data_IF_555153171365
#
_entry.id   IF_555153171365
#
_cell.length_a   1.000
_cell.length_b   1.000
_cell.length_c   1.000
_cell.angle_alpha   90.00
_cell.angle_beta   90.00
_cell.angle_gamma   90.00
#
_symmetry.space_group_name_H-M   'P 1'
#
loop_
_entity.id
_entity.type
_entity.pdbx_description
1 polymer ?
#
# COMPACT_ATOMS: atom_id res chain seq x y z
N UNK A 1 10.99 3.66 -25.82
CA UNK A 1 10.28 2.66 -25.61
C UNK A 1 9.07 3.31 -25.23
N UNK A 2 7.87 2.76 -24.62
CA UNK A 2 6.19 3.30 -25.04
C UNK A 2 6.43 4.55 -23.36
N UNK A 3 5.82 5.30 -23.47
CA UNK A 3 5.44 6.31 -22.64
C UNK A 3 4.35 6.40 -23.01
N UNK A 4 2.82 6.86 -21.99
CA UNK A 4 3.91 6.62 -20.04
C UNK A 4 3.75 5.28 -19.68
N UNK A 5 4.73 5.00 -18.53
CA UNK A 5 4.95 3.84 -17.80
C UNK A 5 5.00 4.08 -16.48
N UNK A 6 5.02 2.58 -15.86
CA UNK A 6 5.75 2.86 -14.48
C UNK A 6 6.71 1.63 -14.83
N UNK A 7 8.10 2.15 -14.50
CA UNK A 7 9.66 1.23 -14.23
C UNK A 7 9.57 0.37 -12.32
N UNK A 8 9.70 -0.54 -12.53
CA UNK A 8 9.32 -1.41 -11.29
C UNK A 8 10.65 -2.11 -11.01
N UNK A 9 11.58 -1.99 -10.08
CA UNK A 9 12.75 -2.74 -9.83
C UNK A 9 11.95 -3.69 -8.40
N UNK A 10 12.04 -4.80 -9.01
CA UNK A 10 12.07 -5.54 -8.15
C UNK A 10 12.94 -6.33 -7.26
N UNK A 11 14.28 -6.46 -7.64
CA UNK A 11 15.58 -6.43 -6.94
C UNK A 11 15.20 -5.47 -5.44
N UNK A 12 14.69 -4.56 -5.57
CA UNK A 12 15.12 -3.36 -4.35
C UNK A 12 13.51 -3.89 -3.38
N UNK A 13 12.41 -4.25 -4.28
CA UNK A 13 11.04 -4.64 -3.56
C UNK A 13 11.79 -5.70 -2.39
N UNK A 14 12.22 -7.04 -3.02
CA UNK A 14 12.76 -8.06 -2.29
C UNK A 14 14.09 -7.65 -0.86
N UNK A 15 14.25 -6.89 -1.28
CA UNK A 15 15.57 -6.00 0.03
C UNK A 15 14.45 -5.30 0.67
N UNK A 16 13.70 -4.54 0.70
CA UNK A 16 12.87 -3.60 1.39
C UNK A 16 12.12 -4.81 1.99
N UNK A 17 11.28 -5.80 1.46
CA UNK A 17 10.48 -7.10 2.33
C UNK A 17 11.63 -7.89 3.20
N UNK A 18 12.38 -8.08 2.91
CA UNK A 18 13.72 -9.02 3.55
C UNK A 18 14.40 -8.12 4.87
N UNK A 19 14.26 -6.97 4.80
CA UNK A 19 14.59 -5.61 5.66
C UNK A 19 13.58 -5.66 7.01
N UNK A 20 12.39 -5.70 6.48
CA UNK A 20 11.32 -5.22 7.09
C UNK A 20 10.79 -7.38 7.72
N UNK A 21 10.81 -8.11 6.97
CA UNK A 21 10.99 -9.70 7.74
C UNK A 21 11.78 -9.76 8.86
N UNK A 22 12.99 -9.58 8.40
CA UNK A 22 14.01 -9.58 9.46
C UNK A 22 13.77 -8.56 10.68
N UNK A 23 13.52 -7.86 10.34
CA UNK A 23 13.09 -6.60 11.96
C UNK A 23 12.28 -7.24 12.68
N UNK A 24 11.65 -7.77 12.12
CA UNK A 24 9.95 -8.05 12.84
C UNK A 24 10.20 -9.54 13.07
N UNK A 25 10.85 -10.23 12.70
CA UNK A 25 11.02 -11.68 12.93
C UNK A 25 11.71 -11.72 14.49
N UNK A 26 12.83 -11.07 14.85
CA UNK A 26 13.09 -10.77 16.20
C UNK A 26 12.68 -10.16 16.97
N UNK A 27 10.59 -10.06 16.82
CA UNK A 27 9.61 -9.45 17.83
C UNK A 27 8.50 -10.60 18.08
N UNK A 28 8.98 -11.56 17.29
CA UNK A 28 7.77 -12.72 17.13
C UNK A 28 6.64 -12.63 16.01
N UNK A 29 6.61 -11.20 15.26
CA UNK A 29 5.66 -11.29 14.27
C UNK A 29 6.18 -11.38 12.64
N UNK A 30 5.51 -11.77 12.19
CA UNK A 30 5.27 -12.02 10.41
C UNK A 30 4.30 -11.12 9.87
N UNK A 31 4.85 -11.04 8.56
CA UNK A 31 4.53 -10.38 7.33
C UNK A 31 4.12 -10.48 6.29
N UNK A 32 2.71 -10.16 5.73
CA UNK A 32 1.58 -10.45 5.22
C UNK A 32 1.96 -8.89 4.28
N UNK A 33 2.40 -9.49 3.37
CA UNK A 33 2.56 -8.73 1.49
C UNK A 33 1.28 -8.22 1.28
N UNK A 34 1.21 -6.39 0.95
CA UNK A 34 0.36 -6.05 0.71
C UNK A 34 0.20 -5.81 -1.07
N UNK A 35 -0.34 -6.09 -1.97
CA UNK A 35 -0.44 -5.82 -2.85
C UNK A 35 -0.91 -5.29 -3.52
N UNK A 36 -2.33 -4.77 -3.04
CA UNK A 36 -3.27 -3.79 -3.32
C UNK A 36 -2.92 -2.45 -4.18
N UNK A 37 -1.88 -1.69 -3.64
CA UNK A 37 -1.32 -0.62 -4.38
C UNK A 37 -0.66 -0.97 -6.19
N UNK A 38 -0.01 -2.28 -6.05
CA UNK A 38 0.34 -2.64 -7.39
C UNK A 38 -0.75 -3.18 -8.49
N UNK A 39 -1.99 -3.69 -8.04
CA UNK A 39 -3.42 -4.14 -8.31
C UNK A 39 -3.24 -5.87 -8.30
N UNK A 40 -1.90 -6.55 -7.89
CA UNK A 40 -1.75 -7.92 -7.55
C UNK A 40 -0.91 -8.43 -8.42
N UNK A 41 0.04 -7.15 -9.15
CA UNK A 41 0.73 -7.59 -9.98
C UNK A 41 2.43 -8.91 -9.61
N UNK A 42 1.71 -9.74 -10.28
CA UNK A 42 2.07 -11.09 -9.77
C UNK A 42 4.17 -11.26 -9.43
N UNK A 43 5.01 -10.21 -10.86
CA UNK A 43 5.78 -10.17 -10.57
C UNK A 43 6.33 -9.05 -8.94
N UNK A 44 5.69 -7.93 -8.74
CA UNK A 44 5.89 -7.63 -7.15
C UNK A 44 5.46 -8.47 -6.26
N UNK A 45 4.33 -8.82 -6.30
CA UNK A 45 3.84 -10.12 -5.29
C UNK A 45 5.12 -11.62 -5.18
N UNK A 46 5.39 -11.86 -5.91
CA UNK A 46 6.76 -13.21 -5.93
C UNK A 46 7.79 -12.59 -5.37
N UNK A 47 8.43 -10.95 -5.69
CA UNK A 47 9.02 -10.08 -5.00
C UNK A 47 9.25 -10.10 -3.52
N UNK A 48 7.67 -9.89 -3.13
CA UNK A 48 7.57 -10.08 -1.68
C UNK A 48 7.37 -11.41 -0.81
N UNK A 49 7.10 -12.30 -1.62
CA UNK A 49 7.37 -13.51 -1.36
C UNK A 49 8.72 -14.04 -0.90
N UNK A 50 9.46 -13.70 -2.04
CA UNK A 50 10.60 -14.20 -2.22
C UNK A 50 11.48 -13.15 -1.03
N UNK A 51 11.09 -11.83 -0.69
CA UNK A 51 11.94 -11.50 0.27
C UNK A 51 11.24 -12.40 2.19
N UNK A 52 10.40 -12.85 2.43
CA UNK A 52 10.24 -13.82 3.23
C UNK A 52 8.85 -13.23 3.80
N UNK A 53 7.76 -12.53 3.27
CA UNK A 53 6.68 -12.48 3.47
C UNK A 53 5.74 -13.86 3.75
N UNK A 54 5.13 -13.75 4.49
CA UNK A 54 4.48 -15.49 4.99
C UNK A 54 3.36 -15.80 4.53
N UNK A 55 2.62 -14.38 3.79
CA UNK A 55 1.66 -14.64 2.86
C UNK A 55 1.21 -13.45 2.02
N UNK A 56 0.51 -13.11 1.18
CA UNK A 56 0.08 -11.89 0.47
C UNK A 56 -1.71 -11.48 1.29
N UNK A 57 -1.45 -10.15 1.08
CA UNK A 57 -3.24 -9.64 0.99
C UNK A 57 -3.54 -8.68 -0.11
N UNK A 58 -4.82 -9.14 -0.31
CA UNK A 58 -5.31 -7.82 -1.13
C UNK A 58 -6.63 -7.20 -0.75
N UNK A 59 -6.97 -6.38 -1.39
CA UNK A 59 -8.75 -5.83 -1.18
C UNK A 59 -9.40 -5.68 -1.95
N UNK A 60 -9.07 -6.49 -3.46
CA UNK A 60 -10.01 -6.84 -4.36
C UNK A 60 -9.63 -7.99 -4.91
N UNK A 61 -11.00 -8.66 -5.17
CA UNK A 61 -11.14 -10.17 -5.77
C UNK A 61 -9.75 -9.90 -6.88
N UNK A 62 -10.48 -8.98 -8.33
CA UNK A 62 -9.80 -8.96 -9.02
C UNK A 62 -8.41 -9.22 -9.08
N UNK A 63 -8.01 -8.77 -8.46
CA UNK A 63 -6.33 -8.61 -7.79
C UNK A 63 -5.94 -9.88 -7.27
N UNK A 64 -6.43 -10.92 -7.01
CA UNK A 64 -6.18 -12.24 -5.87
C UNK A 64 -6.26 -13.42 -7.27
N UNK A 65 -7.27 -12.98 -8.32
CA UNK A 65 -7.73 -13.83 -9.63
C UNK A 65 -6.55 -13.53 -9.88
N UNK A 66 -5.98 -12.28 -10.64
CA UNK A 66 -4.24 -12.25 -10.95
C UNK A 66 -3.52 -13.29 -10.68
N UNK A 67 -2.88 -12.67 -9.04
CA UNK A 67 -2.41 -13.55 -8.64
C UNK A 67 -2.37 -15.41 -9.08
N UNK A 68 -3.64 -15.53 -8.63
CA UNK A 68 -3.93 -17.40 -8.69
C UNK A 68 -3.36 -18.02 -10.11
N UNK A 69 -3.80 -17.07 -11.64
CA UNK A 69 -3.55 -17.16 -12.59
C UNK A 69 -2.25 -17.14 -12.65
N UNK A 70 -1.36 -16.66 -12.03
CA UNK A 70 -0.01 -16.89 -12.30
C UNK A 70 0.45 -17.53 -11.42
N UNK A 71 -0.26 -18.64 -11.01
CA UNK A 71 0.46 -19.41 -9.81
C UNK A 71 1.02 -19.64 -9.04
N UNK A 72 0.54 -18.18 -8.07
CA UNK A 72 0.86 -18.07 -6.97
C UNK A 72 -0.12 -19.10 -5.80
N UNK A 73 0.77 -19.95 -5.47
CA UNK A 73 -0.11 -21.00 -4.34
C UNK A 73 -0.07 -20.97 -2.62
N UNK A 74 0.45 -19.32 -2.27
CA UNK A 74 1.04 -19.29 -0.84
C UNK A 74 0.07 -18.54 -0.49
N UNK A 75 -0.24 -18.16 1.14
CA UNK A 75 -1.93 -17.78 1.69
C UNK A 75 -2.22 -16.43 1.02
N UNK A 76 -3.14 -16.26 0.41
CA UNK A 76 -3.52 -15.48 0.38
C UNK A 76 -5.62 -14.60 0.78
N UNK A 77 -4.76 -13.41 1.66
CA UNK A 77 -5.96 -13.18 2.59
C UNK A 77 -6.81 -11.88 2.19
N UNK A 78 -8.04 -12.26 1.72
CA UNK A 78 -9.00 -10.27 1.04
C UNK A 78 -9.09 -9.61 2.73
N UNK A 79 -8.28 -8.79 2.20
CA UNK A 79 -7.95 -7.72 3.57
C UNK A 79 -9.33 -6.62 3.26
N UNK A 80 -10.35 -6.79 2.55
CA UNK A 80 -11.76 -5.94 2.15
C UNK A 80 -12.65 -6.70 2.55
N UNK A 81 -13.96 -6.63 3.54
CA UNK A 81 -14.82 -7.08 3.73
C UNK A 81 -15.45 -8.09 1.80
N UNK A 82 -15.34 -8.78 2.12
CA UNK A 82 -16.40 -9.79 0.39
C UNK A 82 -17.64 -9.00 0.40
N UNK A 83 -17.52 -8.52 -1.08
CA UNK A 83 -19.41 -8.17 -1.59
C UNK A 83 -19.98 -9.66 -1.67
N UNK A 84 -21.16 -9.78 -1.02
CA UNK A 84 -22.21 -10.70 -1.24
C UNK A 84 -22.11 -11.69 -2.26
N UNK A 85 -22.18 -10.56 -3.72
CA UNK A 85 -22.18 -11.65 -5.15
C UNK A 85 -20.49 -12.12 -5.64
N UNK A 86 -19.68 -11.75 -4.44
CA UNK A 86 -18.41 -12.68 -4.80
C UNK A 86 -18.22 -14.00 -4.03
N UNK A 87 -18.91 -13.82 -2.88
CA UNK A 87 -18.62 -14.69 -1.79
C UNK A 87 -17.95 -16.74 -2.32
N UNK A 88 -18.90 -16.33 -3.27
CA UNK A 88 -18.47 -17.97 -3.90
C UNK A 88 -17.08 -17.85 -4.63
N UNK A 89 -16.77 -16.77 -5.55
CA UNK A 89 -15.34 -16.74 -5.74
C UNK A 89 -14.06 -16.67 -4.90
N UNK A 90 -14.48 -15.72 -3.68
CA UNK A 90 -13.64 -15.45 -2.98
C UNK A 90 -13.21 -16.85 -1.87
N UNK A 91 -14.15 -17.35 -1.81
CA UNK A 91 -13.68 -18.71 -1.04
C UNK A 91 -12.83 -19.78 -1.51
N UNK A 92 -12.97 -19.51 -3.36
CA UNK A 92 -12.37 -20.62 -4.03
C UNK A 92 -10.87 -19.92 -4.46
N UNK A 93 -10.77 -19.03 -3.95
CA UNK A 93 -9.44 -18.50 -4.60
C UNK A 93 -8.66 -17.56 -3.46
N UNK A 94 -9.36 -17.21 -2.45
CA UNK A 94 -8.74 -16.53 -0.59
C UNK A 94 -8.73 -17.87 -0.01
N UNK A 95 -7.71 -17.84 1.08
CA UNK A 95 -7.46 -18.99 1.56
C UNK A 95 -8.35 -18.31 2.93
N UNK A 96 -8.14 -16.77 3.35
CA UNK A 96 -9.01 -15.98 4.24
C UNK A 96 -9.37 -14.88 3.83
N UNK A 97 -10.56 -14.29 4.69
CA UNK A 97 -10.76 -12.88 4.53
C UNK A 97 -11.18 -12.10 6.05
N UNK A 98 -10.96 -10.92 6.11
CA UNK A 98 -11.41 -10.08 7.14
C UNK A 98 -12.73 -9.84 6.55
N UNK A 99 -13.67 -9.93 7.91
CA UNK A 99 -14.90 -8.99 8.08
C UNK A 99 -15.45 -8.64 8.94
N UNK A 100 -16.00 -8.31 9.06
CA UNK A 100 -17.03 -7.01 10.23
C UNK A 100 -18.33 -7.77 10.32
N UNK A 101 -18.94 -8.21 9.55
CA UNK A 101 -20.63 -8.55 9.47
C UNK A 101 -21.32 -9.98 9.00
N UNK A 102 -21.92 -10.56 9.98
CA UNK A 102 -22.35 -11.57 10.04
C UNK A 102 -22.97 -12.52 8.66
N UNK A 103 -23.92 -11.39 8.20
CA UNK A 103 -24.33 -11.62 7.11
C UNK A 103 -23.28 -12.29 5.83
N UNK A 104 -21.87 -11.51 5.98
CA UNK A 104 -21.31 -11.85 4.93
C UNK A 104 -20.86 -13.23 5.35
N UNK A 105 -20.24 -13.13 6.62
CA UNK A 105 -19.87 -14.43 6.73
C UNK A 105 -20.59 -15.66 7.07
N UNK A 106 -21.74 -15.72 6.81
CA UNK A 106 -22.91 -16.69 6.69
C UNK A 106 -22.98 -16.68 5.27
N UNK A 107 -22.54 -15.98 4.58
CA UNK A 107 -22.80 -16.22 2.56
C UNK A 107 -21.34 -16.47 2.65
N UNK A 108 -20.11 -17.06 3.44
CA UNK A 108 -18.87 -17.54 2.97
C UNK A 108 -19.31 -18.88 3.01
N UNK A 109 -19.29 -19.30 4.35
CA UNK A 109 -20.22 -20.25 5.04
C UNK A 109 -20.53 -21.13 4.16
N UNK A 110 -21.92 -20.50 3.80
CA UNK A 110 -22.70 -21.37 2.91
C UNK A 110 -22.49 -21.57 1.31
N UNK A 111 -21.22 -21.10 1.27
CA UNK A 111 -20.13 -20.98 -0.41
C UNK A 111 -19.02 -21.72 0.17
N UNK A 112 -18.31 -21.71 1.01
CA UNK A 112 -17.22 -23.19 1.35
C UNK A 112 -18.39 -24.41 1.90
N UNK A 113 -19.49 -24.18 2.47
CA UNK A 113 -19.95 -25.67 2.38
C UNK A 113 -20.49 -26.27 0.79
N UNK A 114 -20.80 -25.73 0.15
CA UNK A 114 -21.31 -25.59 -1.43
C UNK A 114 -19.98 -26.82 -2.12
N UNK A 115 -18.81 -25.80 -1.41
CA UNK A 115 -17.56 -26.22 -2.42
C UNK A 115 -16.68 -27.45 -1.85
N UNK A 116 -17.11 -27.69 -0.36
CA UNK A 116 -16.63 -28.90 0.55
C UNK A 116 -15.12 -28.16 0.65
N UNK A 117 -15.26 -27.00 1.51
CA UNK A 117 -14.51 -26.16 1.57
C UNK A 117 -14.36 -25.88 3.21
N UNK A 118 -13.56 -25.29 3.62
CA UNK A 118 -13.49 -24.38 5.18
C UNK A 118 -12.81 -23.15 4.92
N UNK A 119 -13.34 -21.72 4.86
CA UNK A 119 -13.17 -20.50 5.00
C UNK A 119 -12.38 -20.18 6.14
N UNK A 120 -11.18 -19.08 6.02
CA UNK A 120 -10.37 -18.21 6.89
C UNK A 120 -11.26 -16.93 7.24
N UNK A 121 -11.69 -17.33 8.13
CA UNK A 121 -12.11 -15.56 8.97
C UNK A 121 -11.12 -14.78 10.11
N UNK A 122 -10.71 -13.73 9.37
CA UNK A 122 -10.44 -13.11 10.42
C UNK A 122 -11.34 -12.27 10.97
N UNK A 123 -11.76 -11.29 12.21
CA UNK A 123 -12.34 -10.35 12.17
C UNK A 123 -11.60 -8.86 12.67
N UNK A 124 -12.24 -7.68 12.07
CA UNK A 124 -12.05 -6.65 12.08
C UNK A 124 -12.58 -5.81 13.16
N UNK A 125 -11.54 -5.49 13.97
CA UNK A 125 -11.75 -4.42 15.37
C UNK A 125 -11.72 -3.47 15.35
N UNK A 126 -12.74 -2.24 15.35
CA UNK A 126 -12.66 -1.08 15.93
C UNK A 126 -11.86 -0.71 16.81
N UNK A 127 -10.82 0.23 16.96
CA UNK A 127 -10.25 0.85 17.90
C UNK A 127 -9.61 2.01 17.45
N UNK A 128 -10.21 3.01 17.06
CA UNK A 128 -10.64 4.27 16.88
C UNK A 128 -10.36 4.75 15.29
N UNK A 129 -10.23 3.76 13.97
CA UNK A 129 -10.09 4.42 12.57
C UNK A 129 -11.07 4.78 11.92
N UNK A 130 -12.31 4.62 12.41
CA UNK A 130 -13.68 4.57 12.12
C UNK A 130 -14.16 4.43 10.89
N UNK A 131 -13.30 2.96 10.12
CA UNK A 131 -13.63 2.81 8.98
C UNK A 131 -14.46 1.75 8.89
N UNK A 132 -13.74 0.87 9.20
CA UNK A 132 -14.45 -0.60 9.89
C UNK A 132 -14.29 -1.11 11.05
N UNK A 133 -14.93 -2.10 11.63
CA UNK A 133 -14.18 -3.27 13.32
C UNK A 133 -16.08 -2.74 13.53
N UNK A 134 -15.38 -4.19 14.55
CA UNK A 134 -16.66 -4.71 15.18
C UNK A 134 -15.87 -4.05 16.76
N UNK A 135 -17.32 -3.70 17.15
CA UNK A 135 -16.67 -2.75 18.79
C UNK A 135 -15.95 -3.68 19.56
N UNK A 136 -15.36 -3.41 20.68
CA UNK A 136 -14.43 -5.00 21.66
C UNK A 136 -15.64 -5.05 22.22
N UNK A 137 -16.57 -4.62 23.11
CA UNK A 137 -17.37 -5.33 23.68
C UNK A 137 -18.85 -6.15 23.08
N UNK A 138 -18.37 -6.41 21.41
CA UNK A 138 -19.58 -6.77 20.45
C UNK A 138 -18.89 -8.05 20.42
N UNK A 139 -16.93 -7.95 20.06
CA UNK A 139 -15.84 -9.57 19.52
C UNK A 139 -16.86 -10.84 20.35
N UNK A 140 -16.68 -11.08 21.52
CA UNK A 140 -16.86 -12.27 22.03
C UNK A 140 -18.16 -12.44 21.24
N UNK A 141 -19.28 -12.10 21.40
CA UNK A 141 -20.80 -13.12 20.72
C UNK A 141 -20.49 -13.29 18.87
N UNK A 142 -19.59 -12.26 18.87
CA UNK A 142 -19.62 -12.74 17.26
C UNK A 142 -18.89 -14.03 16.91
N UNK A 143 -17.68 -13.81 17.57
CA UNK A 143 -16.54 -15.07 17.59
C UNK A 143 -16.94 -16.30 18.27
N UNK A 144 -18.11 -16.20 19.24
CA UNK A 144 -18.74 -17.41 19.49
C UNK A 144 -19.66 -17.74 17.91
N UNK A 145 -20.47 -16.84 17.24
CA UNK A 145 -21.43 -17.60 15.86
C UNK A 145 -20.76 -17.94 14.98
N UNK A 146 -19.19 -17.59 14.90
CA UNK A 146 -18.22 -18.03 14.20
C UNK A 146 -17.83 -19.14 14.20
N UNK A 147 -17.39 -19.49 15.31
CA UNK A 147 -16.94 -20.86 15.52
C UNK A 147 -18.11 -21.72 15.82
N UNK A 148 -19.41 -21.44 15.86
CA UNK A 148 -20.54 -22.60 16.11
C UNK A 148 -20.63 -22.86 14.19
N UNK A 149 -20.08 -21.73 13.82
CA UNK A 149 -20.59 -21.74 11.77
C UNK A 149 -20.02 -22.87 11.01
N UNK A 150 -21.16 -23.80 10.84
CA UNK A 150 -20.01 -24.82 9.79
C UNK A 150 -19.92 -24.33 8.51
N UNK A 151 -18.85 -24.80 7.69
CA UNK A 151 -18.05 -23.90 6.67
C UNK A 151 -17.23 -22.80 6.77
N UNK A 152 -16.82 -22.31 8.03
CA UNK A 152 -16.06 -21.03 8.00
C UNK A 152 -14.53 -21.98 9.42
N UNK A 153 -14.20 -21.40 9.53
CA UNK A 153 -12.86 -21.16 10.75
C UNK A 153 -12.27 -19.81 11.33
N UNK A 154 -12.61 -19.63 12.51
CA UNK A 154 -12.12 -17.95 13.25
C UNK A 154 -10.63 -18.69 13.19
N UNK A 155 -9.81 -17.81 11.89
CA UNK A 155 -8.39 -18.22 11.79
C UNK A 155 -7.60 -16.88 12.94
N UNK A 156 -8.37 -15.53 12.81
CA UNK A 156 -7.47 -14.36 13.65
C UNK A 156 -8.78 -13.19 13.56
N UNK A 157 -7.83 -12.46 14.20
CA UNK A 157 -8.30 -10.74 14.38
C UNK A 157 -7.64 -9.76 13.78
N UNK A 158 -8.02 -8.83 14.18
CA UNK A 158 -6.97 -7.35 13.48
C UNK A 158 -7.42 -6.07 13.49
N UNK A 159 -6.79 -5.18 13.51
CA UNK A 159 -7.46 -3.92 13.33
C UNK A 159 -6.49 -3.08 12.67
N UNK A 160 -6.87 -1.53 11.92
CA UNK A 160 -6.50 -1.07 11.08
C UNK A 160 -6.44 0.77 11.89
N UNK A 161 -5.17 0.90 10.93
CA UNK A 161 -4.81 2.41 11.98
C UNK A 161 -4.57 3.47 11.28
N UNK A 162 -4.23 4.65 10.91
CA UNK A 162 -3.64 5.50 9.97
C UNK A 162 -4.21 6.11 8.39
N UNK A 163 -5.62 5.33 8.31
CA UNK A 163 -6.25 5.47 7.34
C UNK A 163 -7.40 6.29 7.59
N UNK A 164 -8.63 6.18 7.84
CA UNK A 164 -9.49 6.77 7.61
C UNK A 164 -9.73 7.89 8.90
N UNK A 165 -9.70 7.50 9.85
CA UNK A 165 -9.70 8.72 11.08
C UNK A 165 -8.40 9.32 11.12
N UNK A 166 -7.33 8.71 10.98
CA UNK A 166 -5.86 9.00 10.69
C UNK A 166 -5.59 9.08 12.30
N UNK A 167 -6.08 7.99 12.75
CA UNK A 167 -5.09 7.56 14.55
C UNK A 167 -4.87 6.73 14.17
N UNK A 168 -3.20 7.08 14.79
CA UNK A 168 -2.23 6.32 14.48
C UNK A 168 -2.44 5.49 15.80
N UNK A 169 -1.54 4.20 15.74
CA UNK A 169 -1.55 3.46 17.13
C UNK A 169 -0.46 3.67 17.69
N UNK A 170 -1.47 2.77 18.84
CA UNK A 170 -0.13 3.18 20.48
C UNK A 170 -0.21 1.77 21.27
N UNK A 171 0.53 2.14 21.94
CA UNK A 171 0.90 0.97 23.04
C UNK A 171 -0.64 0.47 23.37
N UNK A 172 -1.52 1.24 24.20
CA UNK A 172 -2.81 1.32 24.55
C UNK A 172 -3.68 0.22 23.86
N UNK A 173 -3.97 0.62 22.61
CA UNK A 173 -4.07 -0.05 21.40
C UNK A 173 -3.88 -1.31 20.95
N UNK A 174 -2.41 -1.63 21.34
CA UNK A 174 -1.97 -3.18 21.02
C UNK A 174 -2.20 -3.82 22.27
N UNK A 175 -2.94 -3.32 23.23
CA UNK A 175 -3.01 -3.78 24.96
C UNK A 175 -4.13 -4.27 24.71
N UNK A 176 -4.90 -3.58 24.50
CA UNK A 176 -6.39 -4.29 24.06
C UNK A 176 -6.70 -5.01 22.66
N UNK A 177 -6.04 -4.85 21.85
CA UNK A 177 -5.99 -5.62 20.86
C UNK A 177 -5.22 -7.35 21.25
N UNK A 178 -4.26 -7.04 22.21
CA UNK A 178 -3.79 -8.58 22.84
C UNK A 178 -4.66 -9.57 23.91
N UNK A 179 -5.55 -8.36 24.64
CA UNK A 179 -6.48 -8.81 25.67
C UNK A 179 -7.72 -9.48 24.91
N UNK A 180 -8.25 -8.80 23.87
CA UNK A 180 -9.48 -9.31 22.75
C UNK A 180 -8.77 -10.75 22.20
N UNK A 181 -7.44 -10.97 21.88
CA UNK A 181 -7.36 -12.07 21.53
C UNK A 181 -6.86 -13.50 22.62
N UNK A 182 -6.45 -13.02 23.69
CA UNK A 182 -6.31 -13.66 25.41
C UNK A 182 -7.63 -14.18 25.28
N UNK A 183 -8.82 -13.62 25.11
CA UNK A 183 -10.54 -13.77 25.54
C UNK A 183 -11.18 -14.49 24.94
N UNK A 184 -10.65 -14.85 23.11
CA UNK A 184 -11.00 -15.58 21.62
C UNK A 184 -10.58 -17.07 22.01
N UNK A 185 -9.13 -16.67 22.51
CA UNK A 185 -8.22 -17.92 22.70
C UNK A 185 -8.99 -18.84 23.73
N UNK A 186 -9.00 -18.45 24.94
CA UNK A 186 -9.74 -18.89 26.10
C UNK A 186 -11.63 -19.22 25.53
N UNK A 187 -12.40 -18.69 25.14
CA UNK A 187 -13.41 -18.80 24.27
C UNK A 187 -12.70 -20.08 23.53
N UNK A 188 -12.12 -20.73 22.63
CA UNK A 188 -12.16 -21.88 21.66
C UNK A 188 -11.67 -22.41 22.53
N UNK A 189 -10.42 -22.75 23.03
CA UNK A 189 -9.51 -23.59 23.84
C UNK A 189 -8.27 -23.72 22.44
N UNK A 190 -8.22 -22.66 21.89
CA UNK A 190 -7.06 -22.91 20.61
C UNK A 190 -6.56 -21.33 20.32
N UNK A 191 -4.84 -21.87 20.05
CA UNK A 191 -4.59 -19.82 19.53
C UNK A 191 -4.88 -19.68 18.46
N UNK A 192 -5.01 -18.58 18.38
CA UNK A 192 -5.48 -17.92 17.01
C UNK A 192 -3.94 -17.68 16.05
N UNK A 193 -4.81 -17.82 15.07
CA UNK A 193 -3.51 -18.02 13.76
C UNK A 193 -2.91 -16.78 13.83
N UNK A 194 -3.24 -15.87 13.40
CA UNK A 194 -3.49 -14.43 13.27
C UNK A 194 -3.85 -13.36 14.11
N UNK A 195 -2.97 -12.63 15.09
CA UNK A 195 -3.35 -11.54 15.39
C UNK A 195 -2.63 -10.25 15.02
N UNK A 196 -2.91 -9.50 13.72
CA UNK A 196 -2.90 -8.46 13.32
C UNK A 196 -2.80 -7.42 13.54
N UNK A 197 -1.72 -6.79 13.75
CA UNK A 197 -1.86 -5.36 15.04
C UNK A 197 -1.88 -4.12 14.30
N UNK A 198 -1.70 -4.15 12.67
CA UNK A 198 -2.32 -3.24 11.49
C UNK A 198 -1.71 -3.63 10.36
N UNK A 199 -1.42 -2.07 9.94
CA UNK A 199 -0.62 -1.63 8.65
C UNK A 199 0.72 -0.85 8.74
N UNK A 200 1.27 -0.87 7.63
CA UNK A 200 2.19 0.13 7.59
C UNK A 200 3.16 1.21 8.62
N UNK A 201 1.69 1.66 9.18
CA UNK A 201 1.46 2.92 9.85
C UNK A 201 2.06 1.83 11.80
N UNK A 202 2.08 1.10 11.69
CA UNK A 202 2.02 0.37 12.84
C UNK A 202 3.80 -0.08 13.37
N UNK A 203 4.68 -0.03 12.08
CA UNK A 203 6.14 0.09 11.82
C UNK A 203 6.93 1.00 13.11
N UNK A 204 6.79 2.16 12.81
CA UNK A 204 7.09 3.19 14.45
C UNK A 204 7.33 2.29 15.85
N UNK A 205 5.67 2.00 16.14
CA UNK A 205 5.78 1.34 17.24
C UNK A 205 6.04 0.21 17.57
N UNK A 206 6.13 -1.04 16.47
CA UNK A 206 6.53 -2.39 16.02
C UNK A 206 8.53 -2.59 16.66
N UNK A 207 8.78 -1.53 15.97
CA UNK A 207 10.04 -1.27 16.25
C UNK A 207 10.96 -0.62 17.85
N UNK A 208 9.89 0.26 18.35
CA UNK A 208 10.04 0.61 19.81
C UNK A 208 10.66 0.29 20.97
N UNK A 209 10.49 -1.24 20.15
CA UNK A 209 10.24 -2.17 21.94
C UNK A 209 8.94 -2.22 22.18
N UNK A 210 8.73 -3.90 22.52
CA UNK A 210 7.24 -3.72 23.01
C UNK A 210 7.42 -5.20 24.18
N UNK A 211 6.43 -4.92 25.09
CA UNK A 211 6.52 -6.23 26.07
C UNK A 211 5.85 -7.29 25.47
N UNK A 212 6.24 -8.35 25.71
CA UNK A 212 5.24 -9.74 25.82
C UNK A 212 3.64 -9.30 24.87
N UNK A 213 3.35 -9.79 23.79
CA UNK A 213 2.13 -9.30 23.18
C UNK A 213 1.61 -10.13 22.40
N UNK A 214 0.37 -10.53 21.85
CA UNK A 214 -0.22 -11.80 21.13
C UNK A 214 -0.01 -10.86 19.98
N UNK A 215 0.36 -9.93 19.52
CA UNK A 215 0.39 -9.20 18.08
C UNK A 215 1.55 -9.95 17.52
N UNK A 216 0.95 -11.13 16.02
CA UNK A 216 1.92 -12.04 15.49
C UNK A 216 2.23 -11.90 13.96
N UNK A 217 1.14 -10.72 13.82
CA UNK A 217 1.25 -10.13 12.26
C UNK A 217 1.48 -8.79 11.99
N UNK A 218 2.08 -8.31 11.00
CA UNK A 218 1.28 -7.03 10.56
C UNK A 218 1.43 -6.60 8.24
N UNK A 219 0.15 -6.16 7.63
CA UNK A 219 -0.21 -6.64 6.90
C UNK A 219 1.00 -4.96 6.27
N UNK A 220 1.96 -5.24 5.54
CA UNK A 220 3.16 -3.81 5.20
C UNK A 220 2.32 -4.17 3.63
N UNK A 221 2.37 -2.75 3.17
CA UNK A 221 2.30 -2.60 1.73
C UNK A 221 3.16 -1.36 1.28
N UNK A 222 2.27 0.07 1.66
CA UNK A 222 3.21 1.25 1.62
C UNK A 222 4.58 1.02 1.67
N UNK A 223 5.21 0.69 3.16
CA UNK A 223 6.87 0.83 3.80
C UNK A 223 7.16 -0.43 2.91
N UNK A 224 6.91 -1.31 2.44
CA UNK A 224 7.77 -2.02 1.04
C UNK A 224 7.72 -1.85 -0.35
N UNK A 225 6.53 -1.00 -0.07
CA UNK A 225 6.44 -0.36 -1.66
C UNK A 225 7.48 0.86 -1.95
N UNK A 226 7.81 1.67 -0.85
CA UNK A 226 8.05 2.92 -0.91
C UNK A 226 9.13 3.48 0.31
N UNK A 227 9.59 2.18 0.67
CA UNK A 227 10.69 2.66 2.09
C UNK A 227 10.03 3.75 2.48
N UNK A 228 9.23 3.86 3.00
CA UNK A 228 8.91 5.31 4.46
C UNK A 228 7.82 4.58 5.13
N UNK A 229 7.98 5.39 5.97
CA UNK A 229 6.57 5.25 6.87
C UNK A 229 5.47 6.18 6.87
N UNK A 230 4.17 5.54 7.02
CA UNK A 230 2.90 6.09 6.45
C UNK A 230 2.53 7.77 7.23
N UNK A 231 3.11 7.61 8.23
CA UNK A 231 2.47 8.51 9.36
C UNK A 231 3.50 9.63 8.76
N UNK A 232 4.23 9.34 9.37
CA UNK A 232 5.98 10.70 9.24
C UNK A 232 5.98 10.69 7.72
N UNK A 233 5.83 10.10 7.21
CA UNK A 233 6.71 10.03 5.62
C UNK A 233 8.06 10.11 5.79
N UNK A 234 9.05 9.28 6.53
CA UNK A 234 10.02 9.81 6.86
C UNK A 234 10.97 8.67 5.93
N UNK A 235 12.05 8.12 5.67
CA UNK A 235 12.82 7.12 5.13
C UNK A 235 12.45 6.00 6.29
N UNK A 236 12.56 4.80 6.23
CA UNK A 236 12.81 4.08 7.27
C UNK A 236 14.63 3.30 6.39
N UNK A 237 15.22 3.62 7.43
CA UNK A 237 16.12 3.34 7.36
C UNK A 237 16.88 1.69 6.73
N UNK A 238 18.06 1.56 6.04
CA UNK A 238 18.29 0.37 5.39
C UNK A 238 17.12 0.09 4.25
N UNK A 239 15.64 0.65 3.71
CA UNK A 239 15.06 0.79 2.94
C UNK A 239 15.24 1.39 1.79
N UNK A 240 14.83 0.92 0.16
CA UNK A 240 15.26 1.78 -0.92
C UNK A 240 13.68 2.87 -1.07
N UNK A 241 13.87 3.96 -1.41
CA UNK A 241 12.92 4.86 -1.92
C UNK A 241 12.41 4.73 -3.30
N UNK A 242 13.48 4.35 -4.17
CA UNK A 242 13.07 4.64 -5.69
C UNK A 242 12.87 2.77 -6.58
N UNK A 243 12.11 2.34 -5.71
CA UNK A 243 11.95 0.79 -6.53
C UNK A 243 11.01 1.17 -7.78
N UNK A 244 10.38 2.36 -7.50
CA UNK A 244 9.09 3.08 -8.87
C UNK A 244 9.60 4.27 -9.24
N UNK A 245 9.50 4.13 -10.22
CA UNK A 245 9.51 5.33 -11.47
C UNK A 245 8.86 5.32 -12.33
N UNK A 246 7.64 6.32 -12.30
CA UNK A 246 7.03 7.27 -13.29
C UNK A 246 7.87 7.68 -14.06
N UNK A 247 7.64 7.23 -15.57
CA UNK A 247 8.13 8.04 -16.66
C UNK A 247 6.86 8.21 -18.12
N UNK A 248 7.56 9.67 -17.90
CA UNK A 248 5.93 10.56 -18.63
C UNK A 248 7.17 10.81 -20.09
N UNK A 249 6.66 11.39 -21.37
CA UNK A 249 7.26 11.59 -22.65
C UNK A 249 6.58 13.32 -22.80
N UNK A 250 7.81 14.15 -23.01
CA UNK A 250 7.69 15.87 -23.11
C UNK A 250 7.14 15.88 -24.82
N UNK A 251 5.34 16.16 -24.99
CA UNK A 251 5.26 16.04 -26.24
C UNK A 251 4.99 17.90 -26.69
N UNK A 252 5.14 18.85 -25.54
CA UNK A 252 5.30 20.43 -26.25
C UNK A 252 6.62 20.26 -25.20
N UNK A 253 7.38 21.66 -25.80
CA UNK A 253 7.90 22.72 -25.41
C UNK A 253 7.79 23.93 -25.88
N UNK A 254 7.71 25.19 -24.61
CA UNK A 254 7.19 26.65 -25.01
C UNK A 254 8.32 27.45 -23.67
N UNK A 255 8.31 28.27 -24.85
CA UNK A 255 9.21 29.27 -23.85
C UNK A 255 8.15 30.62 -23.93
N UNK A 256 7.25 30.70 -23.03
CA UNK A 256 6.53 31.58 -22.47
C UNK A 256 7.18 33.05 -21.98
N UNK A 257 6.62 34.14 -22.47
CA UNK A 257 7.23 35.39 -21.73
C UNK A 257 6.23 35.62 -20.64
N UNK A 258 6.98 36.66 -19.74
CA UNK A 258 6.98 36.41 -18.30
C UNK A 258 5.12 37.02 -17.76
N UNK A 259 4.67 37.01 -18.86
CA UNK A 259 2.98 37.56 -18.82
C UNK A 259 2.33 36.62 -18.37
N UNK A 260 2.24 35.68 -19.13
CA UNK A 260 1.08 34.90 -18.78
C UNK A 260 0.42 34.10 -17.25
N UNK A 261 0.16 34.68 -16.37
CA UNK A 261 -0.64 35.36 -15.09
C UNK A 261 -1.22 33.77 -15.28
N UNK A 262 -1.02 32.61 -14.74
CA UNK A 262 -2.28 31.54 -14.12
C UNK A 262 -3.27 32.81 -13.95
N UNK A 263 -4.42 32.58 -14.26
CA UNK A 263 -5.55 33.00 -13.49
C UNK A 263 -5.92 32.18 -12.05
N UNK A 264 -5.51 32.44 -10.60
CA UNK A 264 -5.90 30.84 -9.95
C UNK A 264 -7.31 31.01 -9.69
N UNK A 265 -7.65 29.47 -10.65
CA UNK A 265 -8.95 28.81 -11.29
C UNK A 265 -9.03 27.10 -10.55
N UNK A 266 -7.81 26.83 -9.87
CA UNK A 266 -7.54 26.17 -9.35
C UNK A 266 -7.27 25.91 -7.39
N UNK A 267 -8.31 26.32 -7.28
CA UNK A 267 -8.31 26.22 -5.47
C UNK A 267 -7.36 25.03 -4.96
N UNK A 268 -7.51 23.98 -5.55
CA UNK A 268 -6.64 22.66 -5.16
C UNK A 268 -5.24 23.19 -4.88
N UNK A 269 -4.36 24.22 -5.79
CA UNK A 269 -3.07 24.58 -5.02
C UNK A 269 -2.99 25.06 -4.21
N UNK A 270 -3.69 26.09 -3.90
CA UNK A 270 -3.56 27.23 -2.42
C UNK A 270 -3.70 26.44 -1.51
N UNK A 271 -4.53 25.35 -1.40
CA UNK A 271 -5.20 24.66 0.19
C UNK A 271 -3.52 23.63 0.27
N UNK A 272 -2.62 23.33 -0.60
CA UNK A 272 -1.77 22.63 0.06
C UNK A 272 -0.10 23.72 0.12
N UNK A 273 -0.29 24.38 0.21
CA UNK A 273 0.96 25.71 -0.08
C UNK A 273 2.18 25.33 -1.06
N UNK A 274 1.36 24.86 -2.11
CA UNK A 274 2.18 25.08 -2.93
C UNK A 274 1.93 26.36 -3.69
N UNK A 275 2.78 27.51 -3.22
CA UNK A 275 3.48 28.44 -4.21
C UNK A 275 3.41 28.69 -5.07
N UNK A 276 2.45 29.81 -6.04
CA UNK A 276 2.86 29.54 -7.53
C UNK A 276 4.85 29.90 -7.64
N UNK A 277 5.17 29.14 -8.10
CA UNK A 277 6.44 28.81 -8.24
C UNK A 277 7.09 30.04 -8.76
N UNK A 278 8.54 30.26 -8.22
CA UNK A 278 9.31 31.66 -9.25
C UNK A 278 9.09 31.44 -11.00
N UNK A 279 9.20 33.27 -10.95
CA UNK A 279 8.96 33.41 -12.71
C UNK A 279 10.25 31.84 -13.19
N UNK A 280 9.16 30.82 -14.09
CA UNK A 280 9.99 29.42 -14.80
C UNK A 280 9.73 30.07 -16.39
N UNK A 281 10.94 30.35 -16.54
CA UNK A 281 11.26 30.72 -18.40
C UNK A 281 10.78 29.83 -19.54
N UNK A 282 10.89 28.27 -18.65
CA UNK A 282 10.45 27.45 -19.99
C UNK A 282 9.53 26.50 -19.19
N UNK A 283 8.41 26.18 -20.52
CA UNK A 283 6.86 25.41 -20.11
C UNK A 283 7.51 24.31 -20.33
N UNK A 284 7.07 22.92 -20.12
CA UNK A 284 7.31 21.52 -20.55
C UNK A 284 5.63 21.00 -20.69
N UNK A 285 5.14 20.36 -21.48
CA UNK A 285 3.86 19.36 -21.53
C UNK A 285 4.13 18.02 -21.55
N UNK A 286 3.48 17.16 -20.78
CA UNK A 286 4.18 15.55 -20.72
C UNK A 286 3.04 15.08 -21.16
N UNK A 287 2.64 13.74 -21.96
CA UNK A 287 1.74 13.14 -21.77
C UNK A 287 0.89 12.17 -20.84
N UNK A 288 0.78 13.03 -19.74
CA UNK A 288 0.52 12.48 -18.13
C UNK A 288 -0.88 13.16 -17.77
N UNK A 289 -1.68 13.02 -16.87
CA UNK A 289 -2.60 13.78 -16.34
C UNK A 289 -3.08 13.45 -15.29
N UNK A 290 -4.41 14.06 -14.53
CA UNK A 290 -5.08 13.83 -13.49
C UNK A 290 -5.75 12.46 -13.37
N UNK A 291 -5.99 11.61 -14.95
CA UNK A 291 -6.81 10.59 -15.05
C UNK A 291 -5.57 9.07 -15.50
N UNK A 292 -4.46 9.84 -15.01
CA UNK A 292 -3.09 8.83 -15.07
C UNK A 292 -2.89 8.35 -13.33
N UNK A 293 -2.78 9.74 -12.81
CA UNK A 293 -2.51 9.97 -11.19
C UNK A 293 -2.27 10.88 -10.83
N UNK A 294 -2.49 10.91 -9.47
CA UNK A 294 -2.32 11.62 -8.11
C UNK A 294 -0.78 12.64 -8.72
N UNK A 295 -1.19 14.00 -9.29
CA UNK A 295 0.06 14.76 -9.61
C UNK A 295 0.73 15.41 -8.78
N UNK A 296 -0.03 15.66 -7.43
CA UNK A 296 0.39 16.17 -6.19
C UNK A 296 1.33 15.34 -5.28
N UNK A 297 1.00 13.75 -6.08
CA UNK A 297 2.00 12.52 -4.88
C UNK A 297 3.00 12.54 -6.20
N UNK A 298 3.66 13.11 -7.22
CA UNK A 298 4.71 13.11 -7.95
C UNK A 298 5.83 14.21 -6.99
N UNK A 299 6.85 13.40 -7.22
CA UNK A 299 8.22 14.35 -7.05
C UNK A 299 9.05 14.60 -7.72
N UNK A 300 9.52 16.03 -8.43
CA UNK A 300 9.68 17.08 -9.25
C UNK A 300 11.27 16.17 -9.78
N UNK A 301 11.88 15.95 -10.45
CA UNK A 301 13.26 15.82 -10.31
C UNK A 301 14.00 17.72 -10.53
N UNK A 302 15.03 17.35 -10.29
CA UNK A 302 16.06 18.62 -9.54
C UNK A 302 15.91 19.22 -10.92
N UNK A 303 15.35 20.80 -10.71
CA UNK A 303 15.83 22.17 -11.66
C UNK A 303 13.94 21.62 -12.38
N UNK A 304 13.00 21.17 -12.33
CA UNK A 304 11.93 21.14 -12.81
C UNK A 304 11.12 21.47 -11.19
N UNK A 305 9.92 22.28 -11.76
CA UNK A 305 8.78 22.56 -10.76
C UNK A 305 7.44 22.35 -11.47
N UNK A 306 6.53 21.91 -10.73
CA UNK A 306 5.07 21.91 -11.03
C UNK A 306 4.41 23.13 -11.53
N UNK A 307 4.13 23.15 -12.69
CA UNK A 307 3.13 24.49 -12.88
C UNK A 307 1.34 24.17 -12.47
N UNK A 308 0.91 22.68 -13.42
CA UNK A 308 -0.53 22.36 -13.25
C UNK A 308 -0.35 21.47 -14.04
N UNK A 309 -1.61 21.01 -14.21
CA UNK A 309 -2.07 19.46 -15.02
C UNK A 309 -3.45 19.64 -14.63
N UNK A 310 -4.20 19.04 -16.24
CA UNK A 310 -5.42 18.51 -16.44
C UNK A 310 -5.60 17.29 -16.69
N UNK A 311 -6.38 16.75 -17.37
CA UNK A 311 -7.02 15.61 -17.57
C UNK A 311 -6.02 14.09 -18.05
N UNK A 312 -5.34 15.27 -18.64
CA UNK A 312 -4.42 14.33 -19.75
C UNK A 312 -2.97 14.90 -20.10
N UNK A 313 -2.75 16.09 -19.62
CA UNK A 313 -1.26 16.91 -19.60
C UNK A 313 -1.24 17.10 -18.43
N UNK A 314 0.28 17.06 -18.04
CA UNK A 314 1.13 17.77 -17.25
C UNK A 314 2.02 18.63 -17.45
N UNK A 315 1.82 19.77 -16.80
CA UNK A 315 3.01 21.08 -16.98
C UNK A 315 3.85 21.41 -15.96
N UNK A 316 5.36 21.37 -16.29
CA UNK A 316 6.35 20.98 -15.56
C UNK A 316 6.69 22.57 -16.51
N UNK A 317 7.61 23.05 -15.08
CA UNK A 317 8.52 24.31 -15.57
C UNK A 317 10.23 23.93 -15.30
N UNK A 318 10.38 24.62 -16.03
CA UNK A 318 11.99 24.65 -15.59
C UNK A 318 13.21 25.66 -16.40
N UNK A 319 14.17 25.95 -15.49
CA UNK A 319 15.02 27.42 -15.99
C UNK A 319 16.16 26.75 -16.35
N UNK A 320 16.39 25.51 -16.63
CA UNK A 320 17.29 24.94 -17.68
C UNK A 320 17.33 24.89 -19.06
N UNK A 321 18.33 23.84 -19.91
CA UNK A 321 18.43 24.49 -21.39
C UNK A 321 17.05 23.33 -21.48
N UNK A 322 16.16 23.95 -22.30
CA UNK A 322 14.86 22.99 -22.61
C UNK A 322 14.90 22.05 -23.37
N UNK A 323 14.54 20.61 -22.80
CA UNK A 323 14.75 19.46 -23.27
C UNK A 323 13.80 19.45 -25.07
N UNK A 324 14.15 18.22 -25.65
CA UNK A 324 13.63 18.19 -27.05
C UNK A 324 11.98 17.74 -26.63
N UNK A 325 11.39 17.98 -27.32
CA UNK A 325 10.13 16.76 -27.54
C UNK A 325 10.00 15.67 -27.92
N UNK A 326 9.35 14.43 -27.44
CA UNK A 326 10.30 13.11 -27.27
C UNK A 326 11.04 12.75 -26.34
N UNK A 327 11.81 14.25 -25.11
CA UNK A 327 12.46 13.12 -24.21
C UNK A 327 11.42 12.60 -22.99
N UNK A 328 12.30 11.77 -22.25
CA UNK A 328 11.69 11.27 -21.03
C UNK A 328 11.71 12.25 -19.55
N UNK A 329 11.10 12.22 -18.82
CA UNK A 329 11.20 12.74 -17.47
C UNK A 329 10.73 11.39 -16.42
N UNK A 330 11.16 11.52 -15.58
CA UNK A 330 11.14 10.64 -14.12
C UNK A 330 10.78 10.81 -13.04
N UNK A 331 9.43 10.47 -12.62
CA UNK A 331 9.24 10.91 -10.91
C UNK A 331 9.13 9.70 -10.31
N UNK A 332 9.86 10.30 -9.52
CA UNK A 332 9.15 9.57 -8.06
C UNK A 332 7.94 9.54 -7.66
N UNK A 333 7.38 9.12 -7.00
CA UNK A 333 5.71 8.60 -6.21
C UNK A 333 5.78 8.28 -4.70
N UNK A 334 4.93 9.56 -4.45
CA UNK A 334 3.81 8.87 -3.07
C UNK A 334 2.81 8.01 -3.30
N UNK A 335 2.44 7.26 -2.56
CA UNK A 335 1.66 6.29 -2.07
C UNK A 335 0.40 6.76 -3.44
N UNK A 336 -0.23 7.92 -3.25
CA UNK A 336 -2.15 8.07 -3.84
C UNK A 336 -1.13 8.10 -5.61
N UNK A 337 0.22 8.57 -6.07
CA UNK A 337 0.28 8.34 -6.96
C UNK A 337 1.01 7.22 -7.50
N UNK A 338 1.53 6.00 -6.52
CA UNK A 338 1.80 4.74 -7.06
C UNK A 338 0.37 4.43 -7.54
N UNK A 339 -0.81 4.21 -6.58
CA UNK A 339 -1.94 3.57 -6.44
C UNK A 339 -2.82 3.89 -8.01
N UNK A 340 -2.98 5.02 -8.25
CA UNK A 340 -3.66 5.62 -9.22
C UNK A 340 -3.08 5.42 -10.65
N UNK A 341 -1.56 5.26 -10.42
CA UNK A 341 -0.90 5.36 -12.26
C UNK A 341 -0.61 3.62 -12.36
N UNK A 342 -0.91 2.65 -10.88
CA UNK A 342 -0.18 1.51 -11.50
C UNK A 342 -1.91 0.49 -11.70
N UNK A 343 -2.97 1.46 -11.71
CA UNK A 343 -4.18 1.42 -11.93
C UNK A 343 -5.10 1.66 -13.46
N UNK A 344 -4.06 2.76 -13.63
CA UNK A 344 -4.51 3.46 -14.98
C UNK A 344 -4.63 2.41 -15.84
N UNK A 345 -5.39 2.08 -16.93
CA UNK A 345 -4.77 1.23 -18.28
C UNK A 345 -3.83 1.39 -18.87
N UNK A 346 -4.28 2.44 -19.45
CA UNK A 346 -2.85 3.44 -20.63
C UNK A 346 -1.21 3.59 -19.94
N UNK A 347 -1.43 2.96 -18.53
CA UNK A 347 0.49 3.14 -18.38
C UNK A 347 0.72 1.93 -18.41
N UNK A 348 1.70 1.83 -18.90
CA UNK A 348 2.55 -0.15 -19.04
C UNK A 348 3.16 0.19 -17.77
N UNK A 349 3.24 -1.31 -17.67
CA UNK A 349 4.19 -1.86 -16.13
C UNK A 349 5.94 -2.52 -16.59
N UNK A 350 6.80 -1.91 -16.73
CA UNK A 350 7.86 -2.63 -16.90
C UNK A 350 8.31 -2.85 -15.37
N UNK A 351 8.15 -4.46 -15.12
CA UNK A 351 9.27 -5.06 -13.82
C UNK A 351 10.67 -5.41 -14.24
N UNK A 352 11.38 -5.09 -13.61
CA UNK A 352 12.82 -5.68 -14.23
C UNK A 352 13.84 -5.77 -12.73
N UNK A 353 14.70 -6.57 -12.64
CA UNK A 353 15.48 -7.28 -11.71
C UNK A 353 17.05 -6.32 -12.00
N UNK A 354 17.37 -5.42 -11.37
CA UNK A 354 18.71 -5.05 -11.19
C UNK A 354 19.25 -4.54 -12.03
N UNK A 355 18.50 -3.16 -12.37
CA UNK A 355 19.10 -1.80 -13.41
C UNK A 355 20.31 -1.12 -12.30
N UNK A 356 21.64 -2.03 -12.62
CA UNK A 356 22.61 -0.85 -12.11
C UNK A 356 22.70 0.14 -12.48
N UNK A 357 23.01 1.14 -11.50
CA UNK A 357 22.90 2.41 -11.82
C UNK A 357 23.31 3.32 -12.81
N UNK A 358 22.93 3.55 -13.81
CA UNK A 358 23.59 4.20 -14.87
C UNK A 358 23.06 5.60 -14.17
N UNK A 359 24.18 6.17 -13.80
CA UNK A 359 24.60 7.79 -14.03
C UNK A 359 23.72 8.61 -13.19
N UNK A 360 23.43 8.68 -11.91
CA UNK A 360 23.87 10.17 -11.80
C UNK A 360 24.09 10.14 -10.25
N UNK A 361 25.29 11.15 -9.93
CA UNK A 361 26.15 11.02 -8.59
C UNK A 361 25.23 11.91 -8.16
N UNK A 362 24.83 11.13 -6.87
CA UNK A 362 24.73 12.02 -5.17
C UNK A 362 25.48 12.27 -4.68
N UNK A 363 25.28 13.56 -4.74
CA UNK A 363 25.56 14.41 -3.43
C UNK A 363 24.79 14.27 -2.09
N UNK A 364 25.42 13.20 -0.74
CA UNK A 364 25.03 13.48 0.25
C UNK A 364 24.43 14.30 0.83
N UNK A 365 23.30 14.42 1.03
CA UNK A 365 22.53 15.49 2.16
C UNK A 365 22.24 14.41 3.20
N UNK A 366 22.83 15.15 4.05
CA UNK A 366 22.46 14.46 5.78
C UNK A 366 21.12 14.15 5.99
N UNK A 367 20.25 13.57 5.59
CA UNK A 367 18.89 13.16 6.01
C UNK A 367 18.74 12.46 7.40
N UNK A 368 17.99 13.03 8.18
CA UNK A 368 18.09 12.68 9.94
C UNK A 368 16.90 11.51 9.79
N UNK A 369 17.69 10.41 9.36
CA UNK A 369 16.91 9.42 9.32
C UNK A 369 16.00 8.76 10.25
N UNK A 370 14.94 7.88 10.59
CA UNK A 370 14.48 7.87 11.99
C UNK A 370 15.46 6.07 12.30
N UNK A 371 16.63 6.44 12.74
CA UNK A 371 17.83 5.66 13.74
C UNK A 371 16.54 4.45 14.46
N UNK A 372 15.71 3.30 14.47
CA UNK A 372 14.91 2.80 14.94
C UNK A 372 15.82 1.54 14.97
N UNK A 373 16.17 1.44 16.15
CA UNK A 373 17.69 0.22 16.63
C UNK A 373 15.96 -0.92 16.32
#
# INVERSE_FOLDING_TARGET
MSAPRVEIDLSKIRQNTETLVGRLKTRGIGVTGVTKAVCGLPAVAQAMLDGGAVGLADARLGNVIRLRNAGVSRHITLIRTPLLSQTDQVVRVCDASYNTEMVVITALAAAAIRQGTVHGINLMIELGDLREGILPEDLSAIAEQVLDMPGVSLTGIGANFGCLGKIAPDAAKMAILTSLAEEIENLCCTCLQTVSGGNSANLTLAFRGQQPSRINDLRLGESILLGVDPLSRAHIVGMHRDAFALVAEIIETDTKPDSAQICAADTALSGRGLNPTEKVGNRLILALGHQDTDIFGLSMPPGYSLVGATSDHLVIGTNREVPRVGSEVRFQMAYSALMRAMAAPDIEKKAHHNRGATHAQTTQSEDEGLALA
#
